data_IF_023329034455
#
_entry.id   IF_023329034455
#
_cell.length_a   1.000
_cell.length_b   1.000
_cell.length_c   1.000
_cell.angle_alpha   90.00
_cell.angle_beta   90.00
_cell.angle_gamma   90.00
#
_symmetry.space_group_name_H-M   'P 1'
#
loop_
_entity.id
_entity.type
_entity.pdbx_description
1 polymer ?
#
# COMPACT_ATOMS: atom_id res chain seq x y z
N UNK A 1 -35.35 38.28 -19.70
CA UNK A 1 -33.81 38.98 -19.25
C UNK A 1 -34.23 37.46 -18.17
N UNK A 2 -33.00 36.40 -18.99
CA UNK A 2 -32.53 35.58 -18.25
C UNK A 2 -31.21 35.64 -17.36
N UNK A 3 -31.71 35.21 -15.71
CA UNK A 3 -30.33 35.61 -14.73
C UNK A 3 -29.67 34.17 -14.71
N UNK A 4 -28.26 34.13 -15.13
CA UNK A 4 -27.49 33.20 -15.31
C UNK A 4 -26.94 33.10 -13.48
N UNK A 5 -27.15 31.94 -13.17
CA UNK A 5 -27.19 31.57 -11.72
C UNK A 5 -25.43 31.29 -11.90
N UNK A 6 -24.71 31.79 -11.64
CA UNK A 6 -23.10 31.70 -11.21
C UNK A 6 -22.53 30.11 -10.63
N UNK A 7 -22.33 29.08 -11.00
CA UNK A 7 -22.28 27.97 -10.14
C UNK A 7 -21.30 28.03 -8.81
N UNK A 8 -20.90 28.04 -7.96
CA UNK A 8 -20.17 28.20 -7.02
C UNK A 8 -18.45 27.86 -7.45
N UNK A 9 -17.49 28.71 -7.27
CA UNK A 9 -16.26 28.59 -8.10
C UNK A 9 -15.68 27.49 -6.81
N UNK A 10 -15.23 25.90 -7.72
CA UNK A 10 -14.55 24.86 -6.30
C UNK A 10 -13.25 25.93 -5.70
N UNK A 11 -13.84 26.01 -4.53
CA UNK A 11 -12.65 26.10 -2.92
C UNK A 11 -11.16 25.41 -3.65
N UNK A 12 -10.05 26.46 -3.83
CA UNK A 12 -9.08 25.74 -3.74
C UNK A 12 -8.45 24.79 -2.33
N UNK A 13 -8.68 23.34 -3.04
CA UNK A 13 -8.02 22.64 -1.98
C UNK A 13 -6.81 23.41 -1.30
N UNK A 14 -7.70 23.67 0.47
CA UNK A 14 -5.71 24.01 1.25
C UNK A 14 -5.31 22.91 1.45
N UNK A 15 -3.96 23.16 1.02
CA UNK A 15 -2.71 22.10 1.19
C UNK A 15 -2.58 22.37 2.87
N UNK A 16 -3.24 21.71 3.44
CA UNK A 16 -2.90 22.12 5.11
C UNK A 16 -2.01 21.58 5.35
N UNK A 17 -0.65 22.52 5.75
CA UNK A 17 1.12 22.37 5.81
C UNK A 17 0.77 21.33 7.47
N UNK A 18 1.35 19.75 7.06
CA UNK A 18 0.77 19.27 8.12
C UNK A 18 0.45 17.45 7.36
N UNK A 19 -0.27 17.78 6.42
CA UNK A 19 -1.37 17.23 6.01
C UNK A 19 -0.89 16.28 5.26
N UNK A 20 0.86 16.13 5.12
CA UNK A 20 1.49 15.25 4.29
C UNK A 20 0.83 13.69 3.60
N UNK A 21 0.64 12.96 2.77
CA UNK A 21 0.59 11.91 2.10
C UNK A 21 1.51 11.21 2.20
N UNK A 22 2.17 10.93 3.76
CA UNK A 22 2.96 11.18 4.25
C UNK A 22 3.05 10.14 5.83
N UNK A 23 2.32 10.83 6.13
CA UNK A 23 1.67 11.07 7.73
C UNK A 23 1.08 9.40 7.75
N UNK A 24 1.24 8.26 7.07
CA UNK A 24 1.24 6.46 7.41
C UNK A 24 1.98 6.05 7.48
N UNK A 25 3.29 6.49 7.15
CA UNK A 25 4.60 5.28 7.14
C UNK A 25 5.47 5.67 8.65
N UNK A 26 5.37 4.69 9.56
CA UNK A 26 6.32 4.39 10.68
C UNK A 26 7.94 4.95 9.84
N UNK A 27 8.93 5.92 9.98
CA UNK A 27 9.80 5.82 9.34
C UNK A 27 10.31 4.80 9.36
N UNK A 28 10.27 3.97 8.47
CA UNK A 28 11.21 2.57 8.23
C UNK A 28 12.44 2.52 7.89
N UNK A 29 13.02 2.91 9.40
CA UNK A 29 14.55 2.16 9.43
C UNK A 29 14.63 1.62 8.36
N UNK A 30 15.92 1.55 7.61
CA UNK A 30 16.11 1.15 6.52
C UNK A 30 16.85 -0.03 7.02
N UNK A 31 16.76 -1.59 6.34
CA UNK A 31 17.85 -2.57 7.33
C UNK A 31 19.73 -2.26 7.03
N UNK A 32 20.45 -2.18 7.84
CA UNK A 32 21.37 -1.65 7.63
C UNK A 32 22.14 -2.85 6.19
N UNK A 33 22.37 -2.09 5.14
CA UNK A 33 22.79 -3.15 4.07
C UNK A 33 22.13 -2.56 3.00
N UNK A 34 21.13 -1.61 3.23
CA UNK A 34 19.77 -1.19 2.16
C UNK A 34 18.88 -2.28 1.51
N UNK A 35 18.99 -3.35 1.59
CA UNK A 35 18.01 -4.64 1.24
C UNK A 35 17.07 -5.14 1.73
N UNK A 36 15.99 -5.19 1.17
CA UNK A 36 14.77 -5.43 2.28
C UNK A 36 13.91 -6.49 1.27
N UNK A 37 13.08 -7.50 1.75
CA UNK A 37 12.13 -8.40 0.52
C UNK A 37 10.54 -7.77 1.10
N UNK A 38 9.74 -7.94 -0.09
CA UNK A 38 8.49 -8.00 0.07
C UNK A 38 7.65 -9.24 -0.29
N UNK A 39 6.37 -9.21 0.27
CA UNK A 39 5.18 -9.90 -0.34
C UNK A 39 4.22 -8.92 -1.04
N UNK A 40 4.03 -9.08 -2.00
CA UNK A 40 3.30 -8.60 -3.11
C UNK A 40 2.20 -9.47 -3.74
N UNK A 41 0.69 -9.40 -3.28
CA UNK A 41 -0.05 -10.56 -3.57
C UNK A 41 -1.33 -10.05 -4.65
N UNK A 42 -2.54 -10.78 -5.14
CA UNK A 42 -3.28 -10.10 -5.52
C UNK A 42 -4.92 -11.96 -5.76
N UNK A 43 -5.53 -10.97 -5.57
CA UNK A 43 -6.66 -11.93 -4.79
C UNK A 43 -7.66 -12.01 -5.95
N UNK A 44 -7.99 -13.06 -6.20
CA UNK A 44 -9.56 -13.15 -7.51
C UNK A 44 -10.66 -13.21 -6.55
N UNK A 45 -11.71 -12.14 -6.71
CA UNK A 45 -12.69 -11.44 -5.72
C UNK A 45 -13.27 -12.54 -5.75
N UNK A 46 -14.01 -13.27 -6.86
CA UNK A 46 -15.18 -14.13 -7.00
C UNK A 46 -14.78 -15.54 -6.58
N UNK A 47 -13.51 -15.85 -6.19
CA UNK A 47 -13.09 -17.18 -5.64
C UNK A 47 -13.09 -16.67 -4.54
N UNK A 48 -12.72 -15.96 -3.81
CA UNK A 48 -12.75 -15.30 -2.37
C UNK A 48 -14.17 -15.12 -1.56
N UNK A 49 -14.75 -14.82 -2.10
CA UNK A 49 -16.12 -14.77 -1.91
C UNK A 49 -17.20 -16.15 -1.83
N UNK A 50 -16.12 -17.13 -3.08
CA UNK A 50 -16.94 -18.51 -2.44
C UNK A 50 -16.21 -19.37 -1.55
N UNK A 51 -15.40 -19.13 -0.89
CA UNK A 51 -13.54 -19.58 -0.31
C UNK A 51 -14.07 -19.25 1.11
N UNK A 52 -14.29 -17.91 1.28
CA UNK A 52 -14.11 -17.44 2.34
C UNK A 52 -15.12 -17.75 3.47
N UNK A 53 -14.70 -17.90 4.82
CA UNK A 53 -15.36 -18.22 5.46
C UNK A 53 -16.78 -17.88 6.23
N UNK A 54 -16.78 -16.33 5.63
CA UNK A 54 -18.09 -15.11 5.79
C UNK A 54 -18.53 -14.48 4.60
N UNK A 55 -19.36 -14.00 4.66
CA UNK A 55 -19.98 -12.65 3.44
C UNK A 55 -19.34 -11.48 3.46
N UNK A 56 -18.48 -11.00 4.90
CA UNK A 56 -17.66 -9.99 4.66
C UNK A 56 -15.92 -10.27 4.17
N UNK A 57 -15.82 -10.87 2.96
CA UNK A 57 -14.94 -10.84 2.85
C UNK A 57 -13.74 -10.38 2.34
N UNK A 58 -13.65 -8.86 2.54
CA UNK A 58 -12.74 -7.76 2.88
C UNK A 58 -12.20 -7.89 3.81
N UNK A 59 -12.77 -8.68 5.23
CA UNK A 59 -11.56 -9.03 6.11
C UNK A 59 -10.61 -10.24 6.04
N UNK A 60 -10.63 -10.77 4.52
CA UNK A 60 -9.13 -11.60 4.23
C UNK A 60 -7.88 -10.55 4.12
N UNK A 61 -8.07 -9.42 3.75
CA UNK A 61 -7.36 -8.63 3.93
C UNK A 61 -6.79 -8.40 5.61
N UNK A 62 -7.55 -8.35 6.71
CA UNK A 62 -6.97 -8.14 7.68
C UNK A 62 -6.36 -9.60 8.36
N UNK A 63 -6.99 -10.21 7.79
CA UNK A 63 -6.15 -11.96 8.40
C UNK A 63 -5.23 -12.24 8.02
N UNK A 64 -4.94 -12.10 6.60
CA UNK A 64 -3.48 -11.87 5.98
C UNK A 64 -2.54 -11.23 6.40
N UNK A 65 -2.69 -9.77 7.10
CA UNK A 65 -2.12 -8.52 7.90
C UNK A 65 -1.50 -9.14 8.91
N UNK A 66 -2.61 -9.75 10.00
CA UNK A 66 -2.47 -9.94 10.95
C UNK A 66 -0.72 -11.21 11.17
N UNK A 67 -0.95 -12.10 9.86
CA UNK A 67 0.05 -12.92 9.48
C UNK A 67 1.09 -12.29 9.43
N UNK A 68 1.31 -11.69 8.32
CA UNK A 68 2.38 -10.97 7.77
C UNK A 68 2.91 -10.31 9.16
N UNK A 69 2.22 -9.51 9.78
CA UNK A 69 2.84 -8.66 10.73
C UNK A 69 3.61 -9.88 11.49
N UNK A 70 3.19 -10.12 12.32
CA UNK A 70 3.90 -11.74 12.85
C UNK A 70 5.29 -12.26 12.20
N UNK A 71 5.47 -12.41 11.26
CA UNK A 71 6.35 -12.72 10.45
C UNK A 71 7.33 -11.52 10.37
N UNK A 72 7.13 -9.91 10.85
CA UNK A 72 8.06 -9.02 10.54
C UNK A 72 8.02 -8.08 9.22
N UNK A 73 6.71 -8.30 9.01
CA UNK A 73 6.55 -7.27 7.53
C UNK A 73 5.15 -6.60 7.91
N UNK A 74 5.44 -5.54 6.95
CA UNK A 74 4.32 -4.43 7.73
C UNK A 74 3.69 -3.79 6.31
N UNK A 75 2.61 -3.33 6.47
CA UNK A 75 1.60 -3.18 4.89
C UNK A 75 2.05 -2.29 4.53
N UNK A 76 2.65 -1.96 3.74
CA UNK A 76 2.71 -0.40 2.31
C UNK A 76 1.23 -0.32 2.06
N UNK A 77 1.10 -0.75 0.40
CA UNK A 77 -0.15 -0.42 -0.11
C UNK A 77 -0.88 -1.91 -0.40
N UNK A 78 -2.38 -1.64 0.02
CA UNK A 78 -3.27 -3.04 -0.28
C UNK A 78 -2.39 -4.55 0.04
N UNK A 79 -2.15 -5.12 -1.10
CA UNK A 79 -1.60 -6.37 -0.76
C UNK A 79 0.12 -6.22 -0.63
N UNK A 80 0.49 -5.46 -0.77
CA UNK A 80 2.03 -5.25 -0.75
C UNK A 80 2.62 -4.82 0.91
N UNK A 81 3.67 -5.74 1.05
CA UNK A 81 3.97 -5.69 2.69
C UNK A 81 5.39 -5.95 2.40
N UNK A 82 6.25 -5.18 3.18
CA UNK A 82 7.57 -5.00 3.29
C UNK A 82 8.32 -5.65 4.67
N UNK A 83 9.29 -6.21 4.59
CA UNK A 83 9.86 -6.82 5.71
C UNK A 83 11.09 -6.16 6.86
N UNK A 84 10.96 -6.03 7.55
CA UNK A 84 11.82 -5.34 8.61
C UNK A 84 13.12 -5.74 7.91
N UNK A 85 14.30 -5.59 9.01
CA UNK A 85 15.81 -5.45 8.75
C UNK A 85 15.99 -6.76 8.95
N UNK A 86 15.18 -7.55 9.67
CA UNK A 86 15.47 -9.24 10.20
C UNK A 86 14.79 -10.10 9.05
N UNK A 87 14.21 -9.69 8.07
CA UNK A 87 13.11 -10.72 7.54
C UNK A 87 14.31 -11.03 6.31
N UNK A 88 14.64 -12.16 5.83
CA UNK A 88 15.12 -13.08 4.96
C UNK A 88 14.16 -13.55 3.93
N UNK A 89 14.61 -14.05 3.12
CA UNK A 89 14.20 -14.93 1.89
C UNK A 89 12.69 -15.92 2.60
N UNK A 90 13.86 -16.74 3.75
CA UNK A 90 12.90 -17.72 4.55
C UNK A 90 11.56 -16.99 5.37
N UNK A 91 11.82 -16.14 5.77
CA UNK A 91 10.53 -15.07 6.47
C UNK A 91 9.89 -15.23 5.33
N UNK A 92 9.52 -14.66 4.18
CA UNK A 92 8.84 -14.87 2.84
C UNK A 92 8.16 -16.54 2.92
N UNK A 93 8.81 -17.49 2.82
CA UNK A 93 8.52 -18.24 3.03
C UNK A 93 7.35 -18.93 4.04
N UNK A 94 8.09 -18.80 5.04
CA UNK A 94 7.65 -19.10 6.31
C UNK A 94 5.69 -18.48 6.27
N UNK A 95 6.09 -17.00 6.11
CA UNK A 95 4.44 -16.34 6.25
C UNK A 95 3.64 -16.68 5.24
N UNK A 96 4.03 -17.11 3.94
CA UNK A 96 3.09 -17.63 2.59
C UNK A 96 2.28 -19.04 3.34
N UNK A 97 3.17 -19.65 3.66
CA UNK A 97 2.82 -20.72 4.29
C UNK A 97 2.23 -20.99 5.52
N UNK A 98 2.37 -20.40 6.92
CA UNK A 98 1.34 -20.10 7.54
C UNK A 98 -0.04 -19.28 6.87
N UNK A 99 0.13 -18.23 6.47
CA UNK A 99 -1.34 -17.94 5.73
C UNK A 99 -2.06 -18.72 5.20
N UNK A 100 -0.78 -19.65 3.93
CA UNK A 100 -2.06 -20.99 3.66
C UNK A 100 -2.65 -21.78 5.01
N UNK A 101 -1.93 -22.16 5.89
CA UNK A 101 -2.20 -23.00 7.19
C UNK A 101 -3.48 -22.51 7.72
N UNK A 102 -3.45 -21.40 8.28
CA UNK A 102 -4.21 -20.40 9.08
C UNK A 102 -5.37 -20.60 8.13
N UNK A 103 -5.46 -20.20 7.09
CA UNK A 103 -6.56 -19.56 5.95
C UNK A 103 -6.66 -20.63 4.17
N UNK A 104 -6.95 -21.86 4.95
CA UNK A 104 -7.19 -23.02 3.61
C UNK A 104 -7.92 -22.06 2.69
N UNK A 105 -8.75 -20.61 2.29
CA UNK A 105 -9.21 -20.44 1.73
C UNK A 105 -8.45 -19.37 0.34
N UNK A 106 -6.76 -19.42 1.76
CA UNK A 106 -5.83 -18.45 0.41
C UNK A 106 -5.51 -19.09 -0.31
N UNK A 107 -5.22 -20.32 -0.72
CA UNK A 107 -4.53 -20.93 -1.58
C UNK A 107 -5.53 -21.02 -3.02
N UNK A 108 -6.55 -20.98 -2.82
CA UNK A 108 -8.36 -21.19 -3.60
C UNK A 108 -8.01 -19.87 -3.93
N UNK A 109 -8.14 -18.34 -3.73
CA UNK A 109 -8.69 -17.09 -3.98
C UNK A 109 -7.00 -16.49 -4.52
N UNK A 110 -5.63 -16.59 -3.94
CA UNK A 110 -4.81 -16.24 -4.74
C UNK A 110 -4.42 -16.48 -5.99
N UNK A 111 -4.90 -15.64 -7.11
CA UNK A 111 -4.43 -15.33 -8.11
C UNK A 111 -2.88 -14.97 -8.75
N UNK A 112 -2.05 -14.26 -8.05
CA UNK A 112 -0.77 -14.21 -8.02
C UNK A 112 0.29 -13.75 -6.86
N UNK A 113 1.16 -14.47 -6.75
CA UNK A 113 2.29 -14.01 -5.56
C UNK A 113 3.26 -14.34 -5.45
N UNK A 114 4.35 -12.99 -4.86
CA UNK A 114 5.50 -12.59 -5.77
C UNK A 114 6.37 -12.41 -4.38
N UNK A 115 7.82 -13.31 -3.93
CA UNK A 115 8.36 -12.61 -3.18
C UNK A 115 9.26 -10.99 -4.08
N UNK A 116 9.51 -10.03 -3.75
CA UNK A 116 10.62 -9.28 -4.05
C UNK A 116 11.62 -9.19 -3.17
N UNK A 117 12.74 -8.52 -4.10
CA UNK A 117 13.94 -8.28 -2.82
C UNK A 117 13.86 -6.56 -3.65
N UNK A 118 13.86 -6.08 -2.62
CA UNK A 118 14.37 -4.28 -2.98
C UNK A 118 15.68 -3.86 -2.49
N UNK A 119 16.55 -3.47 -3.62
CA UNK A 119 17.93 -3.29 -2.93
C UNK A 119 17.82 -2.02 -2.87
N UNK A 120 17.41 -1.01 -3.33
CA UNK A 120 17.63 0.72 -3.36
C UNK A 120 16.59 1.59 -2.56
N UNK A 121 16.27 2.70 -2.22
CA UNK A 121 15.31 3.67 -2.66
C UNK A 121 13.89 3.23 -3.68
N UNK A 122 12.95 2.98 -3.46
CA UNK A 122 11.47 2.69 -4.20
C UNK A 122 10.75 3.24 -3.74
N UNK A 123 10.78 4.75 -2.79
CA UNK A 123 9.81 5.81 -2.69
C UNK A 123 9.95 7.06 -3.75
N UNK A 124 8.80 6.96 -4.74
CA UNK A 124 8.97 8.05 -6.06
C UNK A 124 8.27 9.32 -5.34
N UNK A 125 7.39 9.10 -4.11
CA UNK A 125 6.65 10.27 -3.92
C UNK A 125 7.25 11.51 -4.00
N UNK A 126 8.49 11.37 -3.38
CA UNK A 126 9.58 12.97 -3.54
C UNK A 126 9.52 13.68 -4.66
N UNK A 127 9.99 12.58 -5.87
CA UNK A 127 9.98 12.97 -6.89
C UNK A 127 8.09 13.57 -7.88
N UNK A 128 8.14 13.45 -7.22
CA UNK A 128 6.05 13.79 -7.89
C UNK A 128 5.99 15.06 -7.26
N UNK A 129 6.12 14.99 -5.72
CA UNK A 129 5.83 16.07 -5.02
C UNK A 129 6.48 17.56 -4.91
N UNK A 130 7.85 17.81 -5.70
CA UNK A 130 9.10 18.40 -5.73
C UNK A 130 8.20 18.86 -7.36
N UNK A 131 7.58 18.70 -8.34
CA UNK A 131 7.44 18.71 -9.49
C UNK A 131 5.82 19.27 -9.27
N UNK A 132 5.03 18.85 -8.90
CA UNK A 132 3.79 19.55 -8.50
C UNK A 132 3.69 21.05 -7.94
N UNK A 133 4.91 21.08 -6.30
CA UNK A 133 5.24 22.60 -6.50
C UNK A 133 5.59 23.67 -7.23
N UNK A 134 6.80 23.16 -7.89
CA UNK A 134 6.93 23.82 -9.64
C UNK A 134 5.87 24.33 -10.44
N UNK A 135 4.88 22.95 -10.86
CA UNK A 135 3.74 23.45 -11.75
C UNK A 135 3.06 24.41 -10.63
N UNK A 136 2.67 24.28 -9.69
CA UNK A 136 1.69 25.49 -8.94
C UNK A 136 2.22 26.97 -9.33
N UNK A 137 3.56 27.05 -8.85
CA UNK A 137 4.03 28.38 -9.13
C UNK A 137 4.13 29.14 -10.24
N UNK A 138 4.59 28.13 -11.38
CA UNK A 138 4.33 28.32 -13.24
C UNK A 138 2.41 28.95 -13.32
N UNK A 139 1.55 28.73 -12.37
CA UNK A 139 0.31 28.11 -12.51
C UNK A 139 -0.07 29.58 -11.90
N UNK A 140 0.82 29.81 -10.97
CA UNK A 140 0.12 31.24 -10.35
C UNK A 140 1.59 32.60 -10.55
N UNK A 141 2.23 32.05 -11.03
CA UNK A 141 2.85 33.49 -12.28
C UNK A 141 2.67 33.65 -13.64
N UNK A 142 1.53 32.68 -14.57
CA UNK A 142 1.05 32.83 -15.49
C UNK A 142 -0.23 33.30 -15.52
N UNK A 143 -0.76 33.84 -13.93
CA UNK A 143 -2.61 34.14 -13.97
C UNK A 143 -2.15 35.79 -13.76
#
# INVERSE_FOLDING_TARGET
>A
MTKFQQKPRRTKLAVVPGVGHNGFWPEQTRPPGGRMYAIAFDLDVDALKNHYHNQSWNNAYEDLRKVFEAHGFSRQQGSVYFGNEHVTPVNCVLAVQEAQKLHPWFGKAVRDIRMLRIEEHNDLLPAIAQQELELDRQKAAGA
#
